data_IF_929102984089
#
_entry.id   IF_929102984089
#
_cell.length_a   1.000
_cell.length_b   1.000
_cell.length_c   1.000
_cell.angle_alpha   90.00
_cell.angle_beta   90.00
_cell.angle_gamma   90.00
#
_symmetry.space_group_name_H-M   'P 1'
#
loop_
_entity.id
_entity.type
_entity.pdbx_description
1 polymer ?
#
# COMPACT_ATOMS: atom_id res chain seq x y z
N UNK A 1 13.85 7.18 9.90
CA UNK A 1 13.70 7.42 11.73
C UNK A 1 12.57 8.17 11.69
N UNK A 2 11.97 9.26 10.94
CA UNK A 2 10.62 9.91 11.07
C UNK A 2 9.42 8.42 10.76
N UNK A 3 9.90 7.88 10.02
CA UNK A 3 8.66 6.47 10.02
C UNK A 3 8.34 5.68 11.22
N UNK A 4 9.23 5.57 11.85
CA UNK A 4 9.66 4.88 13.51
C UNK A 4 9.42 6.15 14.21
N UNK A 5 9.45 6.71 14.38
CA UNK A 5 8.97 7.86 14.96
C UNK A 5 7.43 8.12 15.07
N UNK A 6 6.86 7.78 14.17
CA UNK A 6 5.40 8.53 14.01
C UNK A 6 4.59 7.07 14.19
N UNK A 7 5.27 6.02 13.48
CA UNK A 7 4.73 4.59 13.98
C UNK A 7 4.49 4.35 15.36
N UNK A 8 5.62 4.35 16.13
CA UNK A 8 5.39 3.83 17.71
C UNK A 8 4.66 5.22 18.26
N UNK A 9 4.86 6.28 17.76
CA UNK A 9 3.60 7.39 18.39
C UNK A 9 2.01 6.87 18.24
N UNK A 10 1.36 6.57 16.56
CA UNK A 10 0.46 6.13 16.70
C UNK A 10 0.13 4.47 17.53
N UNK A 11 1.01 3.70 17.89
CA UNK A 11 1.19 2.44 18.28
C UNK A 11 0.65 2.83 20.14
N UNK A 12 1.18 3.97 20.37
CA UNK A 12 0.90 4.25 21.50
C UNK A 12 1.63 3.09 22.87
N UNK A 13 2.17 2.37 22.51
CA UNK A 13 2.61 1.06 23.28
C UNK A 13 2.12 -0.10 22.84
N UNK A 14 1.22 -0.07 22.07
CA UNK A 14 0.60 -0.78 21.77
C UNK A 14 1.86 -2.27 20.75
N UNK A 15 1.66 -3.55 20.32
CA UNK A 15 2.30 -4.18 19.44
C UNK A 15 1.63 -3.95 18.48
N UNK A 16 2.08 -4.80 17.36
CA UNK A 16 1.78 -4.85 15.95
C UNK A 16 1.45 -6.24 15.37
N UNK A 17 0.27 -6.31 15.19
CA UNK A 17 -0.10 -8.13 14.92
C UNK A 17 0.27 -8.26 12.94
N UNK A 18 0.19 -7.12 12.14
CA UNK A 18 0.41 -7.23 10.89
C UNK A 18 0.83 -6.21 10.35
N UNK A 19 1.86 -6.98 9.16
CA UNK A 19 2.08 -5.62 8.32
C UNK A 19 1.91 -6.33 7.06
N UNK A 20 0.94 -5.36 6.10
CA UNK A 20 0.59 -5.50 4.86
C UNK A 20 1.53 -4.72 4.02
N UNK A 21 2.24 -5.76 3.03
CA UNK A 21 3.06 -5.23 2.80
C UNK A 21 2.34 -4.95 0.51
N UNK A 22 2.25 -3.55 0.19
CA UNK A 22 1.62 -4.01 -0.74
C UNK A 22 2.12 -3.41 -2.14
N UNK A 23 3.57 -3.21 -1.88
CA UNK A 23 4.43 -3.35 -3.46
C UNK A 23 6.26 -3.17 -2.29
N UNK A 24 6.94 -3.71 -3.43
CA UNK A 24 7.98 -4.21 -2.90
C UNK A 24 9.23 -3.13 -2.78
N UNK A 25 9.27 -2.13 -3.59
CA UNK A 25 9.97 -1.33 -4.46
C UNK A 25 10.96 -1.21 -2.94
N UNK A 26 12.18 0.14 -2.62
CA UNK A 26 12.84 -0.59 -1.35
C UNK A 26 12.10 0.80 -0.92
N UNK A 27 11.64 1.79 -1.58
CA UNK A 27 11.34 3.35 -0.49
C UNK A 27 10.19 2.80 0.32
N UNK A 28 9.26 1.63 -0.31
CA UNK A 28 8.48 1.36 0.68
C UNK A 28 8.75 -0.19 1.84
N UNK A 29 9.77 -0.80 1.33
CA UNK A 29 10.26 -2.06 2.09
C UNK A 29 11.44 -1.99 3.05
N UNK A 30 11.96 -0.50 2.99
CA UNK A 30 13.29 -0.18 3.53
C UNK A 30 13.05 -0.52 4.97
N UNK A 31 12.41 -0.80 5.56
CA UNK A 31 12.26 -0.46 7.22
C UNK A 31 11.29 -2.17 7.08
N UNK A 32 10.85 -2.31 6.44
CA UNK A 32 10.53 -3.87 6.68
C UNK A 32 11.10 -5.03 7.43
N UNK A 33 12.27 -4.81 7.30
CA UNK A 33 12.92 -5.75 8.19
C UNK A 33 13.28 -5.28 9.75
N UNK A 34 13.62 -4.12 9.69
CA UNK A 34 13.40 -3.53 11.33
C UNK A 34 12.53 -3.79 11.98
N UNK A 35 11.19 -3.75 11.28
CA UNK A 35 9.81 -3.79 11.73
C UNK A 35 9.77 -5.17 12.38
N UNK A 36 10.27 -6.45 11.56
CA UNK A 36 9.95 -7.73 11.48
C UNK A 36 10.61 -8.26 13.10
N UNK A 37 11.87 -7.53 12.94
CA UNK A 37 12.69 -7.95 13.89
C UNK A 37 12.47 -6.79 15.15
N UNK A 38 11.65 -6.05 15.22
CA UNK A 38 11.12 -5.17 16.72
C UNK A 38 9.66 -5.48 17.21
N UNK A 39 9.20 -6.31 16.53
CA UNK A 39 7.70 -7.12 16.36
C UNK A 39 7.59 -8.29 16.13
N UNK A 40 8.50 -9.77 16.91
CA UNK A 40 8.16 -10.72 16.96
C UNK A 40 7.55 -11.80 16.31
N UNK A 41 6.52 -11.00 16.78
CA UNK A 41 4.76 -11.97 16.57
C UNK A 41 4.22 -11.27 15.31
N UNK A 42 4.84 -10.26 14.74
CA UNK A 42 4.42 -9.61 13.90
C UNK A 42 3.81 -10.79 12.52
N UNK A 43 2.86 -11.26 11.83
CA UNK A 43 2.37 -11.51 10.75
C UNK A 43 2.49 -10.43 9.59
N UNK A 44 3.44 -11.11 8.37
CA UNK A 44 3.55 -10.41 6.79
C UNK A 44 2.63 -10.69 6.33
N UNK A 45 1.34 -9.79 5.49
CA UNK A 45 0.68 -9.93 4.48
C UNK A 45 0.82 -9.82 3.06
N UNK A 46 1.24 -10.49 2.16
CA UNK A 46 1.68 -10.24 0.45
C UNK A 46 1.28 -11.12 -0.38
N UNK A 47 1.15 -10.62 -1.66
CA UNK A 47 1.19 -11.69 -2.56
C UNK A 47 2.23 -12.69 -2.45
N UNK A 48 1.89 -13.92 -3.19
CA UNK A 48 3.14 -14.93 -3.33
C UNK A 48 4.33 -14.59 -4.41
N UNK A 49 4.01 -13.52 -5.20
CA UNK A 49 5.09 -12.81 -6.10
C UNK A 49 6.29 -12.36 -5.09
N UNK A 50 5.51 -11.33 -4.10
CA UNK A 50 5.82 -10.26 -2.91
C UNK A 50 6.86 -11.11 -2.03
N UNK A 51 6.25 -12.24 -1.90
CA UNK A 51 7.37 -13.43 -0.26
C UNK A 51 8.24 -14.18 -1.44
N UNK A 52 8.06 -14.10 -2.73
CA UNK A 52 9.47 -14.75 -3.36
C UNK A 52 10.47 -13.58 -3.02
N UNK A 53 10.12 -11.81 -3.34
CA UNK A 53 11.00 -10.44 -3.45
C UNK A 53 11.40 -10.31 -2.58
N UNK A 54 10.95 -10.65 -0.72
CA UNK A 54 10.93 -10.57 0.32
C UNK A 54 12.27 -11.42 0.87
N UNK A 55 12.33 -12.58 -0.13
CA UNK A 55 13.67 -13.16 -0.17
C UNK A 55 14.66 -13.25 -0.28
N UNK A 56 14.22 -12.58 -1.95
CA UNK A 56 15.30 -12.13 -2.80
C UNK A 56 16.09 -11.24 -2.07
N UNK A 57 15.48 -10.06 -1.15
CA UNK A 57 15.93 -8.71 -0.66
C UNK A 57 16.89 -9.05 0.97
N UNK A 58 15.61 -9.84 1.28
CA UNK A 58 16.58 -10.15 2.93
C UNK A 58 16.36 -11.48 3.58
N UNK A 59 16.27 -12.57 2.48
CA UNK A 59 16.58 -13.75 2.81
C UNK A 59 15.16 -14.68 3.40
N UNK A 60 15.13 -16.07 3.08
CA UNK A 60 13.98 -16.84 3.22
C UNK A 60 14.19 -16.98 5.01
N UNK A 61 14.15 -15.67 6.18
CA UNK A 61 14.21 -16.54 7.70
C UNK A 61 12.80 -16.06 7.83
N UNK A 62 11.99 -15.10 7.35
CA UNK A 62 10.90 -14.91 7.91
C UNK A 62 9.39 -15.62 6.85
N UNK A 63 10.06 -16.70 6.28
CA UNK A 63 8.98 -17.27 5.84
C UNK A 63 7.77 -17.56 6.77
N UNK A 64 8.27 -18.48 7.55
CA UNK A 64 6.82 -18.49 9.12
C UNK A 64 6.09 -17.92 9.29
N UNK A 65 6.41 -16.45 9.01
CA UNK A 65 5.70 -15.19 9.47
C UNK A 65 4.64 -14.75 8.11
N UNK A 66 5.07 -15.41 6.89
CA UNK A 66 4.38 -14.91 5.86
C UNK A 66 3.46 -15.02 5.60
N UNK A 67 1.93 -15.03 5.24
CA UNK A 67 0.51 -15.20 4.79
C UNK A 67 0.63 -14.58 4.01
N UNK A 68 0.35 -15.84 2.41
CA UNK A 68 0.28 -15.48 1.10
C UNK A 68 -1.42 -14.79 1.34
N UNK A 69 -2.01 -13.75 0.33
CA UNK A 69 -2.79 -13.15 0.49
C UNK A 69 -2.98 -13.15 -1.22
N UNK A 70 -4.43 -13.46 -1.66
CA UNK A 70 -4.93 -13.72 -3.04
C UNK A 70 -6.53 -12.30 -3.38
N UNK A 71 -6.35 -12.08 -4.52
CA UNK A 71 -7.31 -11.62 -5.30
C UNK A 71 -8.57 -12.10 -3.94
N UNK A 72 -9.72 -10.71 -3.39
CA UNK A 72 -10.56 -11.12 -2.90
C UNK A 72 -10.77 -11.76 -1.08
N UNK A 73 -9.67 -12.03 -0.93
CA UNK A 73 -8.93 -12.70 0.65
C UNK A 73 -9.37 -11.49 1.47
N UNK A 74 -10.12 -11.49 2.11
CA UNK A 74 -10.31 -10.54 3.62
C UNK A 74 -9.24 -10.89 5.29
N UNK A 75 -9.29 -9.68 5.63
CA UNK A 75 -8.96 -10.12 6.95
C UNK A 75 -9.44 -9.31 8.14
N UNK A 76 -10.41 -9.84 8.79
CA UNK A 76 -11.03 -9.17 9.25
C UNK A 76 -9.58 -8.62 11.48
N UNK A 77 -9.83 -7.46 11.01
CA UNK A 77 -9.21 -6.91 12.52
C UNK A 77 -9.48 -6.67 13.83
N UNK A 78 -10.65 -7.32 13.98
CA UNK A 78 -12.13 -6.66 14.98
C UNK A 78 -13.16 -5.99 14.65
N UNK A 79 -12.91 -4.38 14.72
CA UNK A 79 -13.25 -3.65 13.96
C UNK A 79 -13.09 -3.41 12.47
N UNK A 80 -12.42 -3.92 11.79
CA UNK A 80 -11.70 -3.23 10.37
C UNK A 80 -11.88 -4.68 9.51
N UNK A 81 -13.14 -4.44 8.38
CA UNK A 81 -12.64 -5.81 7.75
C UNK A 81 -11.98 -5.13 6.09
N UNK A 82 -10.94 -5.78 6.35
CA UNK A 82 -9.95 -5.86 4.88
C UNK A 82 -10.09 -6.41 3.92
N UNK A 83 -10.05 -6.38 3.02
CA UNK A 83 -10.16 -6.57 1.56
C UNK A 83 -9.03 -6.61 0.70
N UNK A 84 -8.50 -7.65 0.06
CA UNK A 84 -7.13 -7.34 -0.53
C UNK A 84 -7.70 -7.71 -2.10
N UNK A 85 -7.23 -6.72 -2.92
CA UNK A 85 -7.14 -6.87 -4.12
C UNK A 85 -5.75 -6.90 -4.60
N UNK A 86 -5.85 -7.80 -5.94
CA UNK A 86 -4.62 -7.52 -6.83
C UNK A 86 -4.31 -6.51 -7.44
N UNK A 87 -3.36 -6.41 -7.98
CA UNK A 87 -3.03 -4.68 -8.97
C UNK A 87 -2.16 -5.13 -9.78
N UNK A 88 -1.57 -6.43 -10.05
CA UNK A 88 -0.09 -7.09 -10.81
C UNK A 88 -0.39 -6.08 -11.93
N UNK A 89 1.23 -5.06 -11.79
CA UNK A 89 1.72 -4.40 -12.85
C UNK A 89 1.50 -2.99 -12.37
N UNK A 90 0.51 -2.79 -12.10
CA UNK A 90 0.63 -1.32 -11.63
C UNK A 90 1.25 -0.95 -9.77
N UNK A 91 2.67 -0.56 -10.28
CA UNK A 91 3.37 -0.59 -11.33
C UNK A 91 3.96 -1.87 -11.53
N UNK A 92 4.42 -2.90 -10.43
CA UNK A 92 5.28 -3.93 -10.21
C UNK A 92 4.09 -5.44 -10.34
N UNK A 93 4.95 -6.66 -10.71
CA UNK A 93 3.92 -7.55 -10.87
C UNK A 93 3.45 -8.18 -9.70
N UNK A 94 3.64 -7.77 -7.92
CA UNK A 94 3.55 -8.28 -7.40
C UNK A 94 2.50 -7.63 -6.19
N UNK A 95 2.33 -6.38 -6.99
CA UNK A 95 1.49 -5.09 -6.43
C UNK A 95 -0.37 -5.46 -5.41
N UNK A 96 -0.35 -5.42 -4.63
CA UNK A 96 -1.34 -5.84 -4.06
C UNK A 96 -2.06 -4.09 -3.41
N UNK A 97 -3.11 -4.31 -3.62
CA UNK A 97 -3.99 -3.03 -2.61
C UNK A 97 -4.72 -3.44 -1.48
N UNK A 98 -5.30 -2.85 -0.74
CA UNK A 98 -6.20 -3.18 0.22
C UNK A 98 -7.39 -2.07 0.74
N UNK A 99 -8.64 -2.96 0.57
CA UNK A 99 -9.54 -2.22 0.53
C UNK A 99 -9.92 -2.18 2.33
N UNK A 100 -10.24 -1.01 3.11
CA UNK A 100 -11.36 -1.35 4.23
C UNK A 100 -13.01 -0.84 3.91
N UNK A 101 -13.22 -2.21 4.26
CA UNK A 101 -14.97 -2.09 4.33
C UNK A 101 -15.75 -1.24 5.26
N UNK A 102 -15.00 -1.60 6.06
CA UNK A 102 -15.57 -0.53 7.46
C UNK A 102 -15.55 0.53 7.53
N UNK A 103 -14.75 1.43 6.55
CA UNK A 103 -14.90 2.60 6.51
C UNK A 103 -14.46 3.32 5.04
N UNK A 104 -14.24 2.32 4.66
CA UNK A 104 -14.25 2.13 2.99
C UNK A 104 -13.28 3.22 2.35
N UNK A 105 -12.01 3.00 3.38
CA UNK A 105 -10.59 3.22 3.03
C UNK A 105 -9.85 2.43 1.38
N UNK A 106 -9.38 2.97 0.37
CA UNK A 106 -8.65 2.28 -0.43
C UNK A 106 -6.91 2.32 -0.48
N UNK A 107 -6.18 1.75 0.36
CA UNK A 107 -4.83 1.83 -0.12
C UNK A 107 -4.07 1.39 -0.66
N UNK A 108 -3.95 1.95 -1.63
CA UNK A 108 -3.80 1.87 -3.11
C UNK A 108 -2.42 1.06 -3.71
N UNK A 109 -1.73 1.49 -2.96
CA UNK A 109 0.27 1.53 -3.09
C UNK A 109 0.12 2.53 -4.20
N UNK A 110 1.05 2.16 -5.25
CA UNK A 110 1.29 3.61 -6.09
C UNK A 110 0.16 3.86 -6.61
N UNK A 111 -0.65 3.79 -7.25
CA UNK A 111 -1.91 3.66 -7.67
C UNK A 111 -2.51 4.94 -7.13
N UNK A 112 -2.77 6.05 -7.84
CA UNK A 112 -3.50 7.19 -7.74
C UNK A 112 -2.09 8.57 -7.20
N UNK A 113 -1.12 8.14 -6.96
CA UNK A 113 -0.22 8.55 -6.58
C UNK A 113 0.37 9.79 -7.01
N UNK A 114 1.09 10.86 -6.79
CA UNK A 114 1.64 12.22 -7.58
C UNK A 114 2.77 12.58 -7.26
N UNK A 115 3.51 12.93 -7.65
CA UNK A 115 5.22 13.93 -7.43
C UNK A 115 4.78 15.04 -6.31
N UNK A 116 4.08 15.55 -6.06
CA UNK A 116 3.55 16.33 -5.05
C UNK A 116 3.78 16.04 -4.05
N UNK A 117 3.66 17.40 -3.12
CA UNK A 117 3.40 17.29 -1.71
C UNK A 117 2.19 18.23 -1.27
N UNK A 118 1.44 18.06 -0.40
CA UNK A 118 0.33 18.81 0.15
C UNK A 118 0.45 20.06 1.13
N UNK A 119 2.10 20.55 1.31
CA UNK A 119 2.41 21.37 2.20
C UNK A 119 1.88 21.50 3.33
N UNK A 120 1.44 20.46 4.03
CA UNK A 120 1.25 20.52 5.16
C UNK A 120 -0.29 19.88 5.52
N UNK A 121 -1.26 20.11 4.47
CA UNK A 121 -2.51 19.83 4.57
C UNK A 121 -2.67 17.90 4.40
N UNK A 122 -3.12 17.24 4.65
CA UNK A 122 -3.46 16.21 5.03
C UNK A 122 -4.53 15.83 3.78
N UNK A 123 -5.29 16.22 3.25
CA UNK A 123 -6.38 15.77 1.95
C UNK A 123 -6.35 16.46 0.93
N UNK A 124 -6.49 16.42 -0.02
CA UNK A 124 -6.09 16.57 -1.50
C UNK A 124 -7.73 17.86 -1.79
N UNK A 125 -8.60 17.96 -1.19
CA UNK A 125 -9.49 18.88 -1.04
C UNK A 125 -9.31 20.28 -0.10
N UNK A 126 -8.59 20.22 0.57
CA UNK A 126 -8.02 21.07 1.26
C UNK A 126 -6.88 22.27 0.29
N UNK A 127 -6.54 21.64 -0.70
CA UNK A 127 -5.72 22.89 -1.40
C UNK A 127 -6.54 22.62 -2.89
N UNK A 128 -5.78 23.77 -3.68
CA UNK A 128 -6.44 23.88 -4.99
C UNK A 128 -5.88 22.74 -5.94
N UNK A 129 -6.33 21.74 -5.93
CA UNK A 129 -6.34 20.72 -6.40
C UNK A 129 -5.01 20.29 -8.58
N UNK A 130 -6.24 20.91 -8.98
CA UNK A 130 -6.10 21.70 -10.55
C UNK A 130 -5.11 22.16 -10.45
N UNK A 131 -4.55 23.31 -9.54
CA UNK A 131 -3.51 24.35 -9.81
C UNK A 131 -2.10 23.40 -9.62
N UNK A 132 -2.41 22.83 -8.10
CA UNK A 132 -0.93 22.98 -7.36
C UNK A 132 -0.94 21.23 -8.16
N UNK A 133 -2.00 20.18 -7.80
CA UNK A 133 -1.18 18.46 -7.79
C UNK A 133 -1.47 17.91 -9.69
N UNK A 134 -2.33 18.39 -9.96
CA UNK A 134 -3.00 17.95 -11.10
C UNK A 134 -2.06 17.56 -12.52
N UNK A 135 -0.87 18.61 -12.24
CA UNK A 135 -0.16 18.19 -13.89
C UNK A 135 1.00 17.25 -13.20
N UNK A 136 1.35 16.98 -11.46
CA UNK A 136 2.31 16.34 -11.07
C UNK A 136 1.69 14.73 -11.18
N UNK A 137 0.32 14.78 -11.01
CA UNK A 137 -0.70 13.75 -11.08
C UNK A 137 -0.55 13.19 -12.45
N UNK A 138 -0.42 13.64 -13.25
CA UNK A 138 -0.01 12.85 -14.99
C UNK A 138 1.28 13.20 -15.24
N UNK A 139 2.67 13.80 -14.27
CA UNK A 139 3.70 13.48 -14.90
C UNK A 139 3.85 11.97 -13.57
N UNK A 140 3.36 11.72 -12.59
CA UNK A 140 3.66 10.54 -12.11
C UNK A 140 2.88 9.66 -12.91
N UNK A 141 1.93 9.48 -13.35
CA UNK A 141 0.73 8.43 -13.86
C UNK A 141 1.87 8.02 -15.46
N UNK A 142 2.40 9.01 -16.05
CA UNK A 142 3.21 8.91 -17.78
C UNK A 142 4.24 8.32 -16.94
N UNK A 143 4.88 8.50 -16.25
CA UNK A 143 6.22 7.86 -15.65
C UNK A 143 6.32 6.34 -14.75
N UNK A 144 5.39 6.25 -14.06
CA UNK A 144 5.50 5.38 -13.40
C UNK A 144 4.32 4.26 -14.15
N UNK A 145 2.77 4.40 -14.28
CA UNK A 145 2.54 3.21 -14.73
C UNK A 145 1.68 3.28 -16.49
N UNK A 146 2.44 4.67 -17.24
CA UNK A 146 1.91 4.58 -18.65
C UNK A 146 2.03 3.65 -19.48
N UNK A 147 3.01 3.15 -19.11
CA UNK A 147 3.05 1.49 -20.04
C UNK A 147 2.55 0.79 -20.19
N UNK A 148 1.54 0.42 -18.50
CA UNK A 148 0.76 -0.76 -18.14
C UNK A 148 -0.62 -0.12 -18.68
N UNK A 149 -1.05 0.73 -19.43
CA UNK A 149 -2.34 1.02 -20.00
C UNK A 149 -3.94 -0.11 -19.64
N UNK A 150 -3.61 -1.12 -20.18
CA UNK A 150 -4.47 -2.42 -20.33
C UNK A 150 -4.75 -2.79 -18.48
N UNK A 151 -3.45 -2.87 -18.42
CA UNK A 151 -3.38 -3.48 -16.44
C UNK A 151 -4.02 -2.55 -15.55
N UNK A 152 -3.74 -1.46 -15.80
CA UNK A 152 -4.59 0.17 -15.17
C UNK A 152 -5.67 0.19 -15.34
N UNK A 153 -6.41 -0.33 -16.76
CA UNK A 153 -7.83 -0.30 -16.74
C UNK A 153 -8.43 -1.04 -16.40
N UNK A 154 -7.88 -2.44 -15.90
CA UNK A 154 -8.95 -3.78 -15.31
C UNK A 154 -8.47 -3.45 -13.55
N UNK A 155 -7.36 -2.14 -13.23
CA UNK A 155 -7.40 -2.29 -11.72
C UNK A 155 -8.77 -1.12 -11.44
N UNK A 156 -9.06 -0.25 -12.29
CA UNK A 156 -9.51 0.36 -12.13
C UNK A 156 -11.21 -0.04 -12.76
N UNK A 157 -11.56 -1.01 -13.38
CA UNK A 157 -12.42 -1.83 -13.22
C UNK A 157 -12.95 -2.47 -12.27
N UNK A 158 -12.10 -2.89 -11.42
CA UNK A 158 -12.04 -3.10 -10.21
C UNK A 158 -12.53 -2.31 -8.55
N UNK A 159 -11.77 -1.21 -9.14
CA UNK A 159 -11.91 -0.51 -8.17
C UNK A 159 -13.22 0.44 -8.03
N UNK A 160 -13.63 0.39 -9.48
CA UNK A 160 -15.45 1.18 -9.73
C UNK A 160 -16.42 0.30 -8.81
N UNK A 161 -15.91 -1.00 -8.95
CA UNK A 161 -17.03 -1.79 -8.11
C UNK A 161 -16.69 -1.82 -6.44
N UNK A 162 -16.21 -1.11 -6.03
CA UNK A 162 -16.02 -0.42 -4.72
C UNK A 162 -16.77 0.67 -3.80
N UNK A 163 -17.05 0.34 -3.04
CA UNK A 163 -17.58 1.91 -2.39
C UNK A 163 -16.84 2.71 -1.65
N UNK A 164 -15.59 3.08 -2.67
CA UNK A 164 -14.73 4.45 -1.88
C UNK A 164 -14.92 5.70 -1.38
N UNK A 165 -14.91 5.41 -0.27
CA UNK A 165 -14.58 7.30 0.36
C UNK A 165 -13.42 7.97 0.51
N UNK A 166 -12.25 7.22 0.67
CA UNK A 166 -11.12 8.14 0.50
C UNK A 166 -10.17 6.94 0.43
N UNK A 167 -9.18 7.23 -0.87
CA UNK A 167 -7.96 6.93 -1.66
C UNK A 167 -6.63 7.66 -0.75
N UNK A 168 -5.87 6.48 -0.03
CA UNK A 168 -4.46 6.70 0.46
C UNK A 168 -3.27 6.10 -0.32
N UNK A 169 -2.95 6.89 -1.64
CA UNK A 169 -1.43 6.52 -1.94
C UNK A 169 -0.31 6.27 -1.39
N UNK A 170 0.59 5.44 -1.98
CA UNK A 170 2.20 5.78 -1.02
C UNK A 170 2.77 6.89 -1.37
N UNK A 171 2.51 7.46 -2.73
CA UNK A 171 2.93 9.05 -3.11
C UNK A 171 2.06 9.99 -3.19
N UNK A 172 2.14 11.11 -2.80
CA UNK A 172 1.68 12.72 -2.74
C UNK A 172 1.37 13.11 -1.29
#
# INVERSE_FOLDING_TARGET
RQFRENLYHALDGRTLDYIVVHHMEPDHTAELEDMVLRFPNVQILCTAMAKTMIGQFFGHVYDDRIRVCKEGDTLCTGRHTLQFVAAPMVHWPEVMMTYDRTDKLLLSADAFGCFGALNGHLFADEVDFDRDCLDECRRYYTNIVGKYGPQVKAVLDKAAQLDIAMLLPLHG
#
